data_IF_516532617728
#
_entry.id   IF_516532617728
#
_cell.length_a   1.000
_cell.length_b   1.000
_cell.length_c   1.000
_cell.angle_alpha   90.00
_cell.angle_beta   90.00
_cell.angle_gamma   90.00
#
_symmetry.space_group_name_H-M   'P 1'
#
loop_
_entity.id
_entity.type
_entity.pdbx_description
1 polymer ?
#
# COMPACT_ATOMS: atom_id res chain seq x y z
N UNK A 1 9.15 -0.54 12.10
CA UNK A 1 7.69 -0.59 11.64
C UNK A 1 8.46 -0.76 9.91
N UNK A 2 7.93 -2.17 9.63
CA UNK A 2 8.84 -2.66 7.96
C UNK A 2 8.50 -1.62 7.26
N UNK A 3 7.54 -1.01 6.61
CA UNK A 3 6.97 -0.17 5.26
C UNK A 3 7.09 1.34 5.90
N UNK A 4 8.23 2.23 5.31
CA UNK A 4 8.23 3.26 5.46
C UNK A 4 6.91 4.08 5.63
N UNK A 5 6.80 5.32 6.27
CA UNK A 5 5.23 5.58 6.08
C UNK A 5 4.42 6.41 5.06
N UNK A 6 5.17 6.70 3.89
CA UNK A 6 4.93 6.98 2.80
C UNK A 6 4.18 6.04 1.68
N UNK A 7 4.68 4.69 1.93
CA UNK A 7 4.52 3.20 1.41
C UNK A 7 3.46 2.73 2.18
N UNK A 8 3.10 3.11 3.52
CA UNK A 8 2.03 2.17 4.49
C UNK A 8 0.75 3.26 3.82
N UNK A 9 0.83 4.88 3.87
CA UNK A 9 -0.34 6.07 3.49
C UNK A 9 -0.65 5.34 2.05
N UNK A 10 -0.08 5.38 1.20
CA UNK A 10 -0.42 4.46 -0.10
C UNK A 10 -1.02 3.52 -0.52
N UNK A 11 -0.49 2.68 0.20
CA UNK A 11 -1.17 1.42 0.27
C UNK A 11 -2.85 1.52 1.32
N UNK A 12 -2.59 1.85 2.16
CA UNK A 12 -4.15 1.96 3.28
C UNK A 12 -4.77 2.83 2.38
N UNK A 13 -4.46 4.08 1.35
CA UNK A 13 -5.31 4.61 0.42
C UNK A 13 -5.83 3.59 -0.42
N UNK A 14 -4.89 3.05 -1.58
CA UNK A 14 -5.37 2.07 -2.35
C UNK A 14 -6.03 0.82 -2.09
N UNK A 15 -5.47 0.17 -1.42
CA UNK A 15 -6.69 -1.15 -0.60
C UNK A 15 -6.95 -0.86 0.66
N UNK A 16 -6.94 -0.47 1.37
CA UNK A 16 -7.85 -0.67 2.49
C UNK A 16 -9.36 0.64 2.44
N UNK A 17 -8.88 1.90 1.54
CA UNK A 17 -10.00 2.49 1.54
C UNK A 17 -10.84 2.60 0.19
N UNK A 18 -10.02 2.14 -0.82
CA UNK A 18 -10.29 1.60 -2.25
C UNK A 18 -10.22 3.28 -3.13
N UNK A 19 -9.55 4.09 -2.93
CA UNK A 19 -9.03 4.70 -3.48
C UNK A 19 -8.47 4.40 -4.95
N UNK A 20 -8.74 4.87 -5.91
CA UNK A 20 -7.72 5.07 -7.18
C UNK A 20 -6.45 5.55 -7.25
N UNK A 21 -5.25 5.20 -8.06
CA UNK A 21 -4.08 5.99 -8.22
C UNK A 21 -4.25 7.01 -8.02
N UNK A 22 -5.02 7.60 -8.92
CA UNK A 22 -5.11 9.09 -9.14
C UNK A 22 -5.90 10.19 -7.67
N UNK A 23 -6.80 9.60 -7.17
CA UNK A 23 -7.49 10.12 -6.42
C UNK A 23 -6.70 9.92 -4.90
N UNK A 24 -5.59 8.76 -4.69
CA UNK A 24 -4.58 8.48 -3.53
C UNK A 24 -3.14 10.04 -3.25
N UNK A 25 -3.22 9.74 -4.78
CA UNK A 25 -1.87 10.44 -5.03
C UNK A 25 -2.57 11.97 -4.83
N UNK A 26 -3.49 12.40 -5.02
CA UNK A 26 -4.31 13.97 -4.57
C UNK A 26 -4.30 13.93 -3.34
N UNK A 27 -5.12 12.63 -3.08
CA UNK A 27 -5.24 12.93 -0.71
C UNK A 27 -3.96 12.90 -0.43
N UNK A 28 -2.97 12.53 -0.86
CA UNK A 28 -1.80 12.43 -0.15
C UNK A 28 -0.67 13.66 -0.78
N UNK A 29 -1.06 14.24 -1.24
CA UNK A 29 -0.48 15.38 -2.20
C UNK A 29 1.00 15.39 -2.74
N UNK A 30 0.95 14.26 -3.36
CA UNK A 30 1.65 13.67 -4.18
C UNK A 30 1.86 13.40 -5.42
N UNK A 31 3.35 13.70 -6.77
CA UNK A 31 2.88 13.00 -7.76
C UNK A 31 2.34 11.72 -8.05
N UNK A 32 1.67 11.43 -9.08
CA UNK A 32 1.13 10.07 -9.05
C UNK A 32 1.96 8.89 -9.33
N UNK A 33 3.48 9.47 -10.09
CA UNK A 33 4.43 8.01 -10.41
C UNK A 33 5.38 8.33 -9.10
N UNK A 34 5.21 8.80 -8.15
CA UNK A 34 5.56 9.27 -6.60
C UNK A 34 3.97 7.96 -5.85
N UNK A 35 3.16 8.36 -6.04
CA UNK A 35 2.55 7.05 -5.35
C UNK A 35 2.40 5.37 -5.95
N UNK A 36 3.17 5.33 -6.99
CA UNK A 36 2.88 4.23 -7.42
C UNK A 36 4.06 3.76 -7.46
N UNK A 37 4.97 4.66 -7.21
CA UNK A 37 6.56 3.75 -6.34
C UNK A 37 6.54 3.41 -5.62
N UNK A 38 5.75 4.14 -4.47
CA UNK A 38 5.24 3.41 -2.91
C UNK A 38 4.42 2.55 -2.85
N UNK A 39 3.73 2.46 -3.78
CA UNK A 39 2.79 1.13 -3.83
C UNK A 39 3.28 -0.06 -3.81
N UNK A 40 4.33 0.16 -5.05
CA UNK A 40 5.33 -0.92 -5.45
C UNK A 40 5.53 -1.30 -4.37
N UNK A 41 6.98 -0.82 -4.08
CA UNK A 41 7.36 -0.93 -3.19
C UNK A 41 6.97 -1.41 -1.76
N UNK A 42 5.58 -0.91 -1.55
CA UNK A 42 5.00 -0.94 0.01
C UNK A 42 4.60 -2.71 -0.45
N UNK A 43 3.89 -3.15 -1.51
CA UNK A 43 3.47 -4.44 -1.63
C UNK A 43 4.78 -5.48 -1.81
N UNK A 44 5.94 -5.08 -2.21
CA UNK A 44 6.67 -6.30 -1.98
C UNK A 44 7.67 -6.36 -0.64
N UNK A 45 7.49 -5.01 0.06
CA UNK A 45 7.92 -5.42 1.25
C UNK A 45 6.91 -6.02 2.14
N UNK A 46 5.41 -5.94 1.63
CA UNK A 46 4.20 -6.57 2.47
C UNK A 46 4.20 -7.90 2.18
N UNK A 47 4.48 -8.55 0.97
CA UNK A 47 4.44 -9.86 0.37
C UNK A 47 5.80 -10.19 1.01
N UNK A 48 7.01 -9.78 1.76
CA UNK A 48 7.65 -10.32 2.13
C UNK A 48 7.73 -10.50 3.45
N UNK A 49 6.74 -9.88 4.36
CA UNK A 49 6.28 -9.63 5.75
C UNK A 49 5.24 -11.01 6.15
N UNK A 50 4.75 -11.18 4.81
CA UNK A 50 3.43 -12.16 4.43
C UNK A 50 3.49 -13.34 4.41
N UNK A 51 5.02 -13.66 3.83
CA UNK A 51 5.74 -15.01 3.70
C UNK A 51 5.34 -15.89 4.65
N UNK A 52 4.48 -16.64 4.79
CA UNK A 52 4.15 -17.84 5.85
C UNK A 52 2.64 -16.94 6.56
N UNK A 53 2.31 -16.49 5.84
CA UNK A 53 0.40 -15.75 6.14
C UNK A 53 -0.24 -16.99 5.98
N UNK A 54 -0.73 -17.94 6.56
CA UNK A 54 -2.05 -18.90 5.93
C UNK A 54 -3.20 -17.90 6.47
N UNK A 55 -3.52 -17.99 5.17
CA UNK A 55 -4.95 -17.55 5.10
C UNK A 55 -5.81 -17.97 5.85
N UNK A 56 -6.52 -18.02 6.69
CA UNK A 56 -7.15 -18.91 8.07
C UNK A 56 -8.64 -18.61 7.51
N UNK A 57 -9.15 -19.52 6.72
CA UNK A 57 -11.11 -19.10 6.18
C UNK A 57 -11.45 -18.20 7.67
N UNK A 58 -11.85 -17.11 7.76
CA UNK A 58 -12.83 -16.76 8.77
C UNK A 58 -13.52 -18.10 8.54
N UNK A 59 -14.29 -18.36 9.92
CA UNK A 59 -15.27 -19.17 9.71
C UNK A 59 -16.75 -18.76 9.54
#
# INVERSE_FOLDING_TARGET
>A
AHLAPPERAALTACYALGYSNEEAAKMLSMPLGTLKSHVLRGREKLQMLLQGWERKAMP
#
